data_IF_961439794379
#
_entry.id   IF_961439794379
#
_cell.length_a   1.000
_cell.length_b   1.000
_cell.length_c   1.000
_cell.angle_alpha   90.00
_cell.angle_beta   90.00
_cell.angle_gamma   90.00
#
_symmetry.space_group_name_H-M   'P 1'
#
loop_
_entity.id
_entity.type
_entity.pdbx_description
1 polymer ?
#
# COMPACT_ATOMS: atom_id res chain seq x y z
N UNK A 1 9.90 -12.92 -15.19
CA UNK A 1 10.13 -13.32 -13.72
C UNK A 1 9.65 -14.64 -13.42
N UNK A 2 10.09 -15.72 -12.70
CA UNK A 2 9.26 -16.95 -11.87
C UNK A 2 8.71 -16.69 -11.40
N UNK A 3 7.73 -17.38 -11.54
CA UNK A 3 6.63 -17.82 -10.68
C UNK A 3 6.98 -17.80 -9.28
N UNK A 4 8.18 -18.83 -9.10
CA UNK A 4 8.54 -18.57 -7.25
C UNK A 4 8.58 -17.04 -6.49
N UNK A 5 9.86 -16.31 -7.72
CA UNK A 5 9.86 -14.81 -7.61
C UNK A 5 8.80 -13.59 -7.33
N UNK A 6 7.50 -14.16 -7.41
CA UNK A 6 6.87 -13.09 -7.51
C UNK A 6 5.47 -13.54 -6.27
N UNK A 7 5.68 -14.99 -6.13
CA UNK A 7 5.41 -15.74 -4.39
C UNK A 7 6.20 -14.87 -3.53
N UNK A 8 7.06 -14.93 -3.45
CA UNK A 8 8.27 -14.83 -2.18
C UNK A 8 8.04 -13.41 -2.26
N UNK A 9 8.03 -12.46 -3.23
CA UNK A 9 7.60 -10.97 -3.01
C UNK A 9 6.19 -10.60 -2.42
N UNK A 10 5.53 -11.33 -2.94
CA UNK A 10 4.18 -11.02 -2.55
C UNK A 10 3.89 -11.29 -0.80
N UNK A 11 5.00 -12.57 -0.55
CA UNK A 11 4.60 -13.35 0.67
C UNK A 11 5.61 -11.99 1.87
N UNK A 12 6.27 -11.73 1.11
CA UNK A 12 7.12 -10.44 1.67
C UNK A 12 6.34 -9.56 2.27
N UNK A 13 5.39 -9.10 1.27
CA UNK A 13 4.49 -7.90 1.39
C UNK A 13 3.43 -8.12 2.57
N UNK A 14 3.29 -9.53 2.68
CA UNK A 14 2.07 -9.75 3.59
C UNK A 14 2.81 -9.62 5.48
N UNK A 15 4.16 -9.87 5.58
CA UNK A 15 4.76 -10.47 6.74
C UNK A 15 5.45 -8.85 6.96
N UNK A 16 5.74 -8.11 6.11
CA UNK A 16 6.70 -6.50 6.19
C UNK A 16 5.60 -5.48 7.33
N UNK A 17 4.72 -5.01 7.15
CA UNK A 17 3.37 -4.56 7.99
C UNK A 17 3.72 -4.98 9.51
N UNK A 18 4.00 -6.46 9.74
CA UNK A 18 3.88 -6.94 10.98
C UNK A 18 5.55 -7.05 12.10
N UNK A 19 6.68 -7.06 10.90
CA UNK A 19 7.85 -6.74 11.21
C UNK A 19 8.41 -5.47 11.51
N UNK A 20 7.90 -4.44 10.96
CA UNK A 20 8.11 -3.03 11.18
C UNK A 20 7.31 -2.57 12.24
N UNK A 21 6.34 -3.17 12.40
CA UNK A 21 5.45 -2.65 13.51
C UNK A 21 5.75 -2.96 14.89
N UNK A 22 6.38 -4.80 15.34
CA UNK A 22 7.41 -4.98 15.95
C UNK A 22 8.46 -4.44 16.54
N UNK A 23 9.43 -3.89 15.27
CA UNK A 23 10.79 -3.88 15.64
C UNK A 23 10.67 -2.22 16.19
N UNK A 24 10.05 -1.01 15.43
CA UNK A 24 9.66 -0.27 15.57
C UNK A 24 9.06 0.68 17.00
N UNK A 25 9.51 1.13 18.06
CA UNK A 25 8.99 1.86 18.94
C UNK A 25 7.81 2.34 19.07
N UNK A 26 7.02 2.29 20.06
CA UNK A 26 5.52 2.92 19.59
C UNK A 26 5.54 4.31 19.54
N UNK A 27 6.64 5.28 20.25
CA UNK A 27 7.25 6.24 20.38
C UNK A 27 8.28 6.93 19.63
N UNK A 28 8.41 7.96 19.23
CA UNK A 28 9.65 8.25 18.91
C UNK A 28 10.14 9.34 20.59
N UNK A 29 11.51 7.95 20.67
CA UNK A 29 12.18 8.94 22.47
C UNK A 29 13.73 8.62 21.98
N UNK A 30 14.19 7.97 21.24
CA UNK A 30 15.54 8.58 21.04
C UNK A 30 16.28 9.00 19.70
N UNK A 31 16.57 10.02 19.42
CA UNK A 31 17.41 10.65 18.75
C UNK A 31 17.08 10.57 16.84
N UNK A 32 17.82 9.23 16.99
CA UNK A 32 17.46 8.38 15.45
C UNK A 32 15.97 8.52 15.16
N UNK A 33 14.95 8.35 16.35
CA UNK A 33 13.61 7.52 16.13
C UNK A 33 13.33 9.17 16.04
N UNK A 34 13.63 10.10 16.28
CA UNK A 34 13.06 11.67 16.46
C UNK A 34 13.15 12.18 14.83
N UNK A 35 14.73 12.28 14.73
CA UNK A 35 15.05 12.66 13.17
C UNK A 35 14.05 11.87 12.21
N UNK A 36 14.07 10.24 11.97
CA UNK A 36 12.76 9.51 11.42
C UNK A 36 11.31 10.24 11.51
N UNK A 37 11.35 10.13 12.62
CA UNK A 37 10.06 11.01 12.32
C UNK A 37 9.19 12.28 11.83
N UNK A 38 10.59 13.29 11.62
CA UNK A 38 10.79 14.49 11.20
C UNK A 38 10.95 14.31 9.79
N UNK A 39 11.40 13.39 9.22
CA UNK A 39 11.55 12.86 7.84
C UNK A 39 10.23 12.59 7.09
N UNK A 40 9.55 11.51 8.08
CA UNK A 40 8.44 11.07 7.43
C UNK A 40 7.50 12.21 7.82
N UNK A 41 7.16 12.91 8.48
CA UNK A 41 6.65 14.09 8.28
C UNK A 41 6.68 14.92 7.36
N UNK A 42 7.67 15.26 7.10
CA UNK A 42 8.37 16.18 6.06
C UNK A 42 8.50 15.78 4.55
N UNK A 43 9.08 14.29 4.23
CA UNK A 43 8.91 13.65 3.15
C UNK A 43 7.94 12.68 2.68
N UNK A 44 7.18 11.64 3.66
CA UNK A 44 6.95 10.76 3.06
C UNK A 44 5.38 10.74 3.94
N UNK A 45 4.56 12.31 3.78
CA UNK A 45 3.23 12.01 3.79
C UNK A 45 2.47 11.15 5.62
N UNK A 46 3.70 11.38 6.46
CA UNK A 46 3.47 11.02 7.80
C UNK A 46 2.61 10.67 8.79
N UNK A 47 1.63 11.74 8.09
CA UNK A 47 0.09 11.46 9.24
C UNK A 47 -1.21 10.89 8.53
N UNK A 48 -0.87 9.97 7.35
CA UNK A 48 -2.09 9.52 6.61
C UNK A 48 -3.08 8.37 7.57
N UNK A 49 -3.60 8.31 6.85
CA UNK A 49 -5.33 7.50 7.60
C UNK A 49 -5.31 6.97 9.08
N UNK A 50 -3.91 6.54 9.47
CA UNK A 50 -4.13 5.74 10.75
C UNK A 50 -2.82 6.84 12.02
N UNK A 51 -3.94 7.48 12.75
CA UNK A 51 -3.29 8.12 14.16
C UNK A 51 -3.54 7.49 15.43
N UNK A 52 -3.20 6.56 15.36
CA UNK A 52 -3.59 5.29 16.92
C UNK A 52 -2.40 6.26 17.73
N UNK A 53 -3.46 6.68 18.94
CA UNK A 53 -2.41 7.35 20.11
C UNK A 53 -1.50 6.48 20.65
N UNK A 54 -1.92 5.24 20.77
CA UNK A 54 -1.08 4.17 21.48
C UNK A 54 0.50 3.69 20.86
N UNK A 55 0.61 4.27 19.82
CA UNK A 55 1.83 3.89 18.95
C UNK A 55 1.99 5.06 17.59
N UNK A 56 1.94 5.98 17.83
CA UNK A 56 1.55 7.15 17.01
C UNK A 56 3.14 7.14 15.97
N UNK A 57 3.68 6.80 16.39
CA UNK A 57 5.61 6.82 15.83
C UNK A 57 5.45 5.29 15.03
N UNK A 58 5.37 4.04 15.53
CA UNK A 58 5.20 2.69 15.04
C UNK A 58 4.07 2.60 13.60
N UNK A 59 3.18 3.54 13.92
CA UNK A 59 1.94 3.22 13.15
C UNK A 59 2.38 4.34 11.63
N UNK A 60 2.99 5.26 12.20
CA UNK A 60 3.53 6.31 11.04
C UNK A 60 4.79 5.81 9.90
N UNK A 61 5.64 5.13 10.84
CA UNK A 61 6.72 3.94 10.23
C UNK A 61 6.50 2.85 9.58
N UNK A 62 4.85 2.46 9.78
CA UNK A 62 4.73 1.18 9.05
C UNK A 62 3.74 1.67 7.91
N UNK A 63 2.94 2.56 8.14
CA UNK A 63 2.32 3.08 7.16
C UNK A 63 3.74 3.43 5.62
N UNK A 64 4.22 4.30 5.96
CA UNK A 64 5.00 5.58 4.87
C UNK A 64 6.08 3.61 4.08
N UNK A 65 6.50 3.46 4.94
CA UNK A 65 7.37 1.86 4.10
C UNK A 65 6.67 0.90 3.60
N UNK A 66 5.78 0.55 4.26
CA UNK A 66 4.66 -0.16 3.41
C UNK A 66 3.69 0.11 2.33
N UNK A 67 3.68 1.47 2.25
CA UNK A 67 3.03 1.94 1.09
C UNK A 67 4.68 2.00 -0.43
N UNK A 68 5.84 2.85 0.41
CA UNK A 68 6.72 2.75 -0.36
C UNK A 68 6.87 1.85 -1.12
N UNK A 69 7.41 0.03 -0.33
CA UNK A 69 7.62 -1.06 -0.54
C UNK A 69 6.71 -1.82 -1.78
N UNK A 70 5.35 -1.58 -1.32
CA UNK A 70 4.31 -1.76 -2.39
C UNK A 70 4.60 -0.79 -3.47
N UNK A 71 4.53 -0.05 -3.75
CA UNK A 71 5.02 1.36 -4.86
C UNK A 71 6.03 0.54 -5.86
N UNK A 72 7.36 0.26 -5.29
CA UNK A 72 8.21 -0.14 -5.58
C UNK A 72 8.39 -1.68 -6.22
N UNK A 73 8.10 -2.88 -5.32
CA UNK A 73 7.42 -3.91 -5.81
C UNK A 73 6.48 -4.17 -6.70
N UNK A 74 5.66 -3.36 -6.75
CA UNK A 74 4.24 -3.13 -7.55
C UNK A 74 4.74 -2.79 -9.01
N UNK A 75 5.98 -2.01 -8.89
CA UNK A 75 6.55 -1.50 -10.42
C UNK A 75 7.61 -2.91 -11.09
N UNK A 76 8.31 -3.22 -10.18
CA UNK A 76 9.31 -4.40 -10.18
C UNK A 76 8.40 -5.26 -10.70
N UNK A 77 7.55 -5.82 -10.49
CA UNK A 77 6.46 -6.84 -10.42
C UNK A 77 5.94 -6.18 -11.77
N UNK A 78 5.34 -5.22 -11.83
CA UNK A 78 4.50 -4.87 -13.21
C UNK A 78 5.61 -5.06 -14.48
N UNK A 79 6.63 -4.70 -14.64
CA UNK A 79 7.95 -4.56 -15.90
C UNK A 79 8.23 -5.90 -15.98
N UNK A 80 8.34 -6.47 -14.97
CA UNK A 80 9.14 -8.06 -15.08
C UNK A 80 7.81 -9.35 -15.10
N UNK A 81 6.64 -8.95 -14.47
CA UNK A 81 5.97 -9.96 -15.19
C UNK A 81 5.75 -10.60 -15.80
N UNK A 82 5.06 -12.00 -16.50
CA UNK A 82 4.13 -12.67 -17.56
C UNK A 82 2.90 -12.66 -18.01
N UNK A 83 2.53 -12.06 -16.49
CA UNK A 83 0.71 -11.98 -16.55
C UNK A 83 0.21 -10.71 -17.68
N UNK A 84 -0.41 -11.19 -18.33
CA UNK A 84 -1.16 -10.64 -19.44
C UNK A 84 -2.70 -10.09 -19.17
N UNK A 85 -2.61 -8.51 -18.90
CA UNK A 85 -4.30 -7.76 -18.39
C UNK A 85 -5.30 -7.99 -19.41
N UNK A 86 -4.86 -8.63 -20.71
CA UNK A 86 -5.51 -8.26 -21.66
C UNK A 86 -6.33 -9.99 -21.55
N UNK A 87 -5.94 -10.98 -21.10
CA UNK A 87 -6.60 -12.36 -21.29
C UNK A 87 -7.93 -12.14 -20.59
N UNK A 88 -8.51 -11.11 -20.18
CA UNK A 88 -9.55 -10.98 -19.14
C UNK A 88 -10.74 -10.34 -20.79
N UNK A 89 -12.01 -10.81 -20.65
CA UNK A 89 -12.83 -10.40 -21.95
C UNK A 89 -13.32 -9.18 -21.50
N UNK A 90 -14.02 -8.23 -22.61
CA UNK A 90 -13.90 -6.98 -22.54
C UNK A 90 -14.55 -6.23 -21.46
N UNK A 91 -15.76 -6.60 -21.14
CA UNK A 91 -16.66 -5.97 -20.04
C UNK A 91 -16.21 -6.20 -19.01
N UNK A 92 -15.54 -7.39 -18.95
CA UNK A 92 -14.82 -7.66 -17.51
C UNK A 92 -13.52 -6.64 -17.44
N UNK A 93 -12.80 -6.67 -18.28
CA UNK A 93 -11.68 -5.97 -18.20
C UNK A 93 -11.58 -4.27 -18.07
N UNK A 94 -13.11 -3.54 -18.64
CA UNK A 94 -13.15 -2.32 -18.46
C UNK A 94 -13.55 -2.31 -16.81
N UNK A 95 -14.32 -2.90 -16.14
CA UNK A 95 -14.52 -3.27 -14.75
C UNK A 95 -13.29 -3.23 -13.77
N UNK A 96 -12.12 -4.28 -14.45
CA UNK A 96 -11.17 -4.30 -13.45
C UNK A 96 -10.22 -2.53 -13.71
N UNK A 97 -9.84 -2.35 -14.97
CA UNK A 97 -9.13 -0.75 -14.98
C UNK A 97 -9.49 0.00 -13.87
N UNK A 98 -10.97 -0.18 -14.24
CA UNK A 98 -11.84 1.22 -13.13
C UNK A 98 -11.66 1.13 -11.68
N UNK A 99 -11.86 -0.47 -11.51
CA UNK A 99 -11.41 -0.96 -9.75
C UNK A 99 -9.93 -1.36 -9.44
N UNK A 100 -9.07 -1.22 -9.76
CA UNK A 100 -7.75 -0.77 -9.79
C UNK A 100 -6.98 0.80 -9.84
N UNK A 101 -8.16 1.43 -10.51
CA UNK A 101 -8.06 2.75 -10.57
C UNK A 101 -8.57 3.41 -9.39
N UNK A 102 -9.65 3.45 -9.12
CA UNK A 102 -10.43 3.76 -7.96
C UNK A 102 -9.51 3.34 -6.60
N UNK A 103 -9.19 1.72 -6.45
CA UNK A 103 -8.73 1.47 -5.57
C UNK A 103 -7.19 1.93 -5.52
N UNK A 104 -6.37 2.32 -6.61
CA UNK A 104 -5.32 2.56 -5.67
C UNK A 104 -5.07 4.63 -5.83
N UNK A 105 -5.92 5.30 -6.35
CA UNK A 105 -6.59 6.60 -6.04
C UNK A 105 -6.88 6.47 -4.18
N UNK A 106 -7.74 5.98 -4.09
CA UNK A 106 -8.55 6.08 -2.68
C UNK A 106 -7.36 5.54 -1.69
N UNK A 107 -6.99 4.28 -1.86
CA UNK A 107 -5.69 3.86 -1.12
C UNK A 107 -4.34 4.86 -0.92
N UNK A 108 -3.77 5.58 -2.21
CA UNK A 108 -3.14 6.55 -2.10
C UNK A 108 -3.28 7.70 -1.60
N UNK A 109 -4.54 8.15 -1.56
CA UNK A 109 -5.01 9.21 -0.75
C UNK A 109 -5.45 8.86 0.51
N UNK A 110 -5.76 7.88 1.12
CA UNK A 110 -5.59 7.22 2.55
C UNK A 110 -4.54 7.36 3.20
N UNK A 111 -3.60 7.05 2.26
CA UNK A 111 -1.81 7.23 2.98
C UNK A 111 -1.30 8.06 3.19
N UNK A 112 -1.95 9.04 2.33
CA UNK A 112 -1.54 10.66 2.26
C UNK A 112 -1.78 11.74 3.51
N UNK A 113 -3.63 11.28 3.18
CA UNK A 113 -4.49 12.40 4.02
C UNK A 113 -5.01 12.39 5.42
N UNK A 114 -4.41 12.97 6.38
CA UNK A 114 -4.46 12.46 7.86
C UNK A 114 -6.36 12.49 7.89
N UNK A 115 -7.04 11.59 8.74
CA UNK A 115 -8.27 11.30 8.68
C UNK A 115 -7.89 11.49 10.43
N UNK A 116 -8.80 12.41 10.53
CA UNK A 116 -9.76 12.44 12.09
C UNK A 116 -10.41 11.39 12.92
N UNK A 117 -10.37 10.67 13.85
CA UNK A 117 -11.67 9.52 13.83
C UNK A 117 -12.86 10.26 14.02
N UNK A 118 -13.66 9.18 14.06
CA UNK A 118 -15.16 9.46 13.95
C UNK A 118 -15.14 9.81 15.45
N UNK A 119 -16.55 10.95 15.90
CA UNK A 119 -16.81 11.38 17.04
C UNK A 119 -18.27 10.26 17.37
N UNK A 120 -18.91 9.95 16.06
CA UNK A 120 -19.94 9.37 15.88
C UNK A 120 -20.24 8.53 16.88
N UNK A 121 -21.57 8.68 17.42
CA UNK A 121 -22.22 7.27 18.41
C UNK A 121 -22.97 6.40 17.00
N UNK A 122 -22.23 5.91 16.78
CA UNK A 122 -22.98 4.57 15.82
C UNK A 122 -22.00 3.66 15.27
N UNK A 123 -22.09 2.20 14.82
CA UNK A 123 -21.60 1.41 13.92
C UNK A 123 -20.49 2.43 12.70
N UNK A 124 -19.41 2.47 12.84
CA UNK A 124 -18.68 2.79 11.93
C UNK A 124 -16.87 1.96 12.05
N UNK A 125 -16.58 1.42 10.76
CA UNK A 125 -15.40 0.33 10.49
C UNK A 125 -14.63 1.38 10.08
N UNK A 126 -13.20 1.10 10.51
CA UNK A 126 -11.70 1.59 10.34
C UNK A 126 -12.12 3.46 10.69
N UNK A 127 -13.16 3.60 11.40
CA UNK A 127 -12.91 4.82 11.50
C UNK A 127 -13.29 5.55 12.74
N UNK A 128 -12.85 4.80 14.12
CA UNK A 128 -12.76 4.72 15.23
C UNK A 128 -11.51 4.72 16.17
N UNK A 129 -11.38 5.91 16.92
CA UNK A 129 -10.15 5.41 17.88
C UNK A 129 -9.62 3.98 18.22
N UNK A 130 -10.71 3.88 18.99
CA UNK A 130 -10.59 2.22 19.29
C UNK A 130 -10.17 1.05 18.09
N UNK A 131 -10.75 1.13 16.88
CA UNK A 131 -10.23 0.06 15.77
C UNK A 131 -8.79 0.54 15.49
N UNK A 132 -8.71 1.65 15.58
CA UNK A 132 -7.00 2.33 15.27
C UNK A 132 -5.91 2.04 16.48
N UNK A 133 -6.74 1.65 17.47
CA UNK A 133 -5.73 1.88 18.52
C UNK A 133 -5.47 0.01 19.03
N UNK A 134 -6.26 -0.91 18.04
CA UNK A 134 -6.28 -2.64 17.99
C UNK A 134 -5.30 -2.62 17.20
N UNK A 135 -4.15 -3.23 17.64
CA UNK A 135 -2.86 -3.66 16.78
C UNK A 135 -3.19 -4.71 15.49
N UNK A 136 -4.29 -6.04 15.79
CA UNK A 136 -4.81 -6.59 15.05
C UNK A 136 -5.43 -6.17 14.06
N UNK A 137 -6.73 -5.28 14.57
CA UNK A 137 -7.27 -4.36 13.11
C UNK A 137 -6.62 -3.80 12.17
N UNK A 138 -5.81 -3.01 12.79
CA UNK A 138 -4.36 -1.44 12.36
C UNK A 138 -3.38 -2.69 11.39
N UNK A 139 -3.37 -3.92 11.77
CA UNK A 139 -1.81 -4.85 10.98
C UNK A 139 -2.75 -5.00 10.00
N UNK A 140 -3.93 -5.59 10.10
CA UNK A 140 -4.95 -6.12 8.72
C UNK A 140 -5.20 -5.17 7.47
N UNK A 141 -5.44 -4.08 8.49
CA UNK A 141 -5.92 -3.25 7.07
C UNK A 141 -4.29 -2.17 6.70
N UNK A 142 -3.53 -2.45 7.39
CA UNK A 142 -2.15 -2.17 6.35
C UNK A 142 -1.49 -3.20 5.67
N UNK A 143 -1.70 -4.21 5.75
CA UNK A 143 -1.35 -5.84 4.97
C UNK A 143 -2.48 -5.23 3.76
N UNK A 144 -3.92 -5.19 4.05
CA UNK A 144 -4.91 -4.51 2.65
C UNK A 144 -4.50 -3.97 2.14
N UNK A 145 -3.83 -2.98 2.28
CA UNK A 145 -4.01 -2.04 1.32
C UNK A 145 -2.38 -2.02 0.52
N UNK A 146 -1.72 -2.77 2.18
CA UNK A 146 -0.29 -3.18 0.88
C UNK A 146 -0.11 -3.51 -0.14
N UNK A 147 -0.84 -4.88 -0.32
CA UNK A 147 -1.34 -5.95 -1.24
C UNK A 147 -2.27 -5.25 -2.46
N UNK A 148 -3.02 -4.47 -2.10
CA UNK A 148 -3.75 -3.58 -2.62
C UNK A 148 -3.03 -2.70 -3.62
N UNK A 149 -2.29 -1.80 -2.79
CA UNK A 149 -1.34 -0.33 -3.84
C UNK A 149 -0.75 -1.54 -4.93
N UNK A 150 0.24 -2.23 -4.41
CA UNK A 150 1.00 -3.47 -4.87
C UNK A 150 0.26 -4.08 -6.19
N UNK A 151 -1.04 -4.27 -6.55
CA UNK A 151 -1.41 -5.35 -7.24
C UNK A 151 -1.91 -3.90 -8.17
N UNK A 152 -2.20 -2.99 -7.68
CA UNK A 152 -2.50 -2.02 -8.61
C UNK A 152 -1.98 -1.25 -9.29
N UNK A 153 -0.69 -0.98 -8.94
CA UNK A 153 0.75 -0.68 -9.68
C UNK A 153 0.90 -1.86 -10.81
N UNK A 154 1.26 -3.00 -10.01
CA UNK A 154 1.45 -4.50 -11.09
C UNK A 154 0.58 -4.40 -12.26
N UNK A 155 -0.67 -4.14 -12.21
CA UNK A 155 -1.63 -4.11 -13.37
C UNK A 155 -1.16 -3.02 -14.04
N UNK A 156 -1.31 -1.84 -13.46
CA UNK A 156 -1.09 -0.86 -14.38
C UNK A 156 0.42 -0.51 -15.09
N UNK A 157 1.10 -0.50 -14.74
CA UNK A 157 2.83 -0.68 -15.08
C UNK A 157 3.13 -1.87 -16.63
N UNK A 158 2.12 -2.97 -15.86
CA UNK A 158 1.69 -4.17 -17.02
C UNK A 158 1.56 -3.77 -18.36
N UNK A 159 0.35 -2.83 -18.12
CA UNK A 159 -0.70 -2.83 -18.86
C UNK A 159 0.18 -1.38 -20.04
N UNK A 160 0.76 -0.71 -19.09
CA UNK A 160 1.43 0.37 -20.14
C UNK A 160 3.25 -0.15 -20.39
N UNK A 161 3.52 -0.98 -19.81
CA UNK A 161 4.11 -1.49 -20.70
C UNK A 161 4.30 -2.58 -21.46
N UNK A 162 3.24 -3.34 -21.75
CA UNK A 162 2.27 -4.10 -22.89
C UNK A 162 2.22 -2.92 -24.20
N UNK A 163 1.87 -1.92 -23.77
CA UNK A 163 1.16 -0.63 -24.55
C UNK A 163 2.52 -0.81 -25.64
N UNK A 164 3.68 -0.29 -24.83
CA UNK A 164 4.78 0.63 -25.20
C UNK A 164 5.21 -0.29 -25.98
N UNK A 165 5.21 -1.62 -25.76
CA UNK A 165 5.93 -2.68 -26.56
C UNK A 165 5.04 -3.65 -28.10
N UNK A 166 3.64 -3.17 -27.76
CA UNK A 166 3.25 -3.21 -29.24
C UNK A 166 3.36 -1.80 -30.03
N UNK A 167 3.53 -0.84 -29.43
CA UNK A 167 3.67 0.52 -30.21
C UNK A 167 5.40 0.71 -31.00
N UNK A 168 6.27 0.16 -30.40
CA UNK A 168 7.57 -0.33 -30.84
C UNK A 168 7.73 -1.50 -31.82
N UNK A 169 6.81 -2.74 -31.44
CA UNK A 169 6.41 -3.73 -32.47
C UNK A 169 5.46 -3.99 -33.47
N UNK A 170 4.89 -3.17 -34.31
CA UNK A 170 3.50 -2.55 -34.42
C UNK A 170 2.82 -4.34 -35.67
N UNK A 171 3.95 -5.18 -35.81
CA UNK A 171 4.24 -5.91 -36.80
C UNK A 171 3.60 -7.64 -36.24
N UNK A 172 3.48 -7.57 -34.88
CA UNK A 172 2.98 -8.49 -34.25
C UNK A 172 1.62 -8.28 -33.77
#
# INVERSE_FOLDING_TARGET
MSRKTGHMIFYMLLILPTLIFLFIPAHAAADWAISLNSFLDDYLFGNGYYKPDRYPFASKVTNSFTVVSAVFSGIYCGIFSKYDPDSITGKDRKKMHVFFFVALSLLLWVSIYPQEFSTSIGRSFGTKQSFHNNYFYFLFLMTVKEVMIFLSISYFVRLFSKRFERIKNPRQ
#
